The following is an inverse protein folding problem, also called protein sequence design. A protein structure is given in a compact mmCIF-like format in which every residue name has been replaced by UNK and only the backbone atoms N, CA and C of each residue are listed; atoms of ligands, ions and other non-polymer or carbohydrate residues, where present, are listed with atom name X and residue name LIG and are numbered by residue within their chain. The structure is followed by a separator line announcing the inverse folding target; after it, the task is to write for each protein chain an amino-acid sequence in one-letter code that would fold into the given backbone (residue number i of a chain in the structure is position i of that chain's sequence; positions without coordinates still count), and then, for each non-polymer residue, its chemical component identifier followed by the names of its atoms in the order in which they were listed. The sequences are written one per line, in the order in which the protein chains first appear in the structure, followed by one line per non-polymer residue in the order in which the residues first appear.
data_IF_612040674446
#
_entry.id   IF_612040674446
#
_cell.length_a   1.000
_cell.length_b   1.000
_cell.length_c   1.000
_cell.angle_alpha   90.00
_cell.angle_beta   90.00
_cell.angle_gamma   90.00
#
_symmetry.space_group_name_H-M   'P 1'
#
loop_
_entity.id
_entity.type
_entity.pdbx_description
1 polymer ?
#
# COMPACT_ATOMS: atom_id res chain seq x y z
N UNK A 1 -12.64 15.12 -1.77
CA UNK A 1 -13.14 14.83 -0.47
C UNK A 1 -11.84 14.18 0.07
N UNK A 2 -12.03 14.41 1.07
CA UNK A 2 -10.91 14.26 2.06
C UNK A 2 -10.83 12.35 2.18
N UNK A 3 -9.94 12.00 2.64
CA UNK A 3 -9.67 10.02 2.47
C UNK A 3 -10.23 10.01 3.96
N UNK A 4 -10.75 10.82 4.98
CA UNK A 4 -11.19 10.50 5.67
C UNK A 4 -12.70 10.48 5.84
N UNK A 5 -13.52 10.63 4.61
CA UNK A 5 -14.96 10.41 3.93
C UNK A 5 -15.07 9.50 3.09
N UNK A 6 -13.78 8.69 2.78
CA UNK A 6 -13.73 7.57 2.36
C UNK A 6 -14.86 6.17 2.88
N UNK A 7 -15.44 5.45 2.24
CA UNK A 7 -16.10 4.24 3.20
C UNK A 7 -15.26 3.00 3.55
N UNK A 8 -14.24 3.11 2.98
CA UNK A 8 -13.00 1.73 3.26
C UNK A 8 -12.00 2.35 5.00
N UNK A 9 -12.47 3.91 4.82
CA UNK A 9 -11.17 4.60 6.20
C UNK A 9 -12.26 3.86 7.01
N UNK A 10 -11.14 2.98 7.78
CA UNK A 10 -11.63 2.58 9.17
C UNK A 10 -10.45 2.95 9.80
N UNK A 11 -10.54 4.23 10.60
CA UNK A 11 -9.61 4.40 11.24
C UNK A 11 -7.99 3.97 11.50
N UNK A 12 -7.59 4.27 9.79
CA UNK A 12 -6.19 3.58 9.70
C UNK A 12 -5.26 4.14 10.22
N UNK A 13 -4.39 3.88 10.55
CA UNK A 13 -3.10 4.81 11.49
C UNK A 13 -2.34 5.69 10.58
N UNK A 14 -2.20 5.49 9.03
CA UNK A 14 -1.96 6.25 8.53
C UNK A 14 -1.97 6.16 6.92
N UNK A 15 -2.01 6.68 6.24
CA UNK A 15 -1.97 6.54 4.38
C UNK A 15 -1.16 7.93 4.09
N UNK A 16 -0.19 7.37 3.25
CA UNK A 16 0.96 7.80 2.89
C UNK A 16 0.69 7.75 1.22
N UNK A 17 0.94 8.94 0.60
CA UNK A 17 0.80 9.49 -0.91
C UNK A 17 2.12 9.50 -1.14
N UNK A 18 3.03 8.39 -2.10
CA UNK A 18 4.13 8.74 -2.73
C UNK A 18 4.45 8.67 -4.05
N UNK A 19 4.88 9.97 -4.59
CA UNK A 19 5.40 10.63 -5.96
C UNK A 19 7.02 10.87 -6.21
N UNK A 20 7.10 10.38 -7.23
CA UNK A 20 8.60 10.51 -7.83
C UNK A 20 8.33 10.60 -9.73
N UNK A 21 8.19 12.11 -9.60
CA UNK A 21 8.06 12.43 -10.80
C UNK A 21 9.19 11.81 -11.92
N UNK A 22 10.26 11.90 -11.52
CA UNK A 22 11.53 11.67 -12.53
C UNK A 22 11.19 9.59 -12.46
N UNK A 23 11.09 8.78 -11.35
CA UNK A 23 10.88 7.76 -11.38
C UNK A 23 9.30 7.32 -12.15
N UNK A 24 8.64 8.29 -12.27
CA UNK A 24 7.20 7.62 -12.50
C UNK A 24 6.17 6.99 -11.27
N UNK A 25 6.57 6.75 -10.22
CA UNK A 25 6.22 6.89 -9.09
C UNK A 25 5.09 7.09 -8.80
N UNK A 26 3.88 6.48 -8.26
CA UNK A 26 2.53 7.32 -8.41
C UNK A 26 2.02 5.92 -7.34
N UNK A 27 2.02 5.79 -6.08
CA UNK A 27 1.43 5.10 -5.02
C UNK A 27 1.21 5.55 -4.11
N UNK A 28 0.31 5.09 -2.95
CA UNK A 28 -0.34 4.83 -2.17
C UNK A 28 0.08 3.72 -1.16
N UNK A 29 0.53 4.43 0.02
CA UNK A 29 0.41 2.85 1.50
C UNK A 29 -0.60 3.53 2.53
N UNK A 30 -1.07 2.86 2.85
CA UNK A 30 -2.06 2.07 3.73
C UNK A 30 -1.82 1.39 4.95
N UNK A 31 -1.42 1.71 6.11
CA UNK A 31 -1.49 1.58 7.33
C UNK A 31 -2.63 0.84 8.04
N UNK A 32 -3.43 -0.26 8.48
CA UNK A 32 -4.54 0.19 9.04
C UNK A 32 -4.44 -0.06 10.87
N UNK A 33 -3.50 -0.99 10.77
CA UNK A 33 -3.59 -1.25 12.78
C UNK A 33 -2.14 -2.03 12.39
N UNK A 34 -0.87 -1.52 13.86
CA UNK A 34 0.10 -2.05 14.02
C UNK A 34 -0.34 -2.60 15.30
N UNK A 35 -1.55 -2.73 15.94
CA UNK A 35 -1.12 -3.51 17.19
C UNK A 35 -0.46 -4.24 17.69
N UNK A 36 -0.25 -5.56 16.98
CA UNK A 36 -0.31 -7.15 17.03
C UNK A 36 1.83 -6.60 16.34
N UNK A 37 1.81 -5.85 15.51
CA UNK A 37 3.54 -5.40 15.41
C UNK A 37 3.49 -4.93 13.98
N UNK A 38 4.44 -4.78 13.73
CA UNK A 38 4.68 -4.04 12.15
C UNK A 38 3.51 -4.92 10.99
N UNK A 39 3.01 -3.79 10.07
CA UNK A 39 2.24 -3.73 9.49
C UNK A 39 2.90 -4.65 8.28
N UNK A 40 1.81 -5.89 7.67
CA UNK A 40 2.17 -6.67 6.47
C UNK A 40 1.67 -6.41 5.11
N UNK A 41 1.97 -6.26 4.42
CA UNK A 41 0.85 -6.80 3.14
C UNK A 41 1.68 -6.76 1.83
N UNK A 42 0.94 -7.09 0.71
CA UNK A 42 1.52 -6.92 -0.88
C UNK A 42 1.37 -5.57 -0.87
N UNK A 43 2.40 -5.46 -2.40
CA UNK A 43 2.18 -4.11 -2.79
C UNK A 43 1.77 -4.89 -4.47
N UNK A 44 0.67 -4.09 -4.55
CA UNK A 44 -0.45 -4.49 -6.22
C UNK A 44 0.44 -2.85 -7.14
N UNK A 45 0.28 -3.65 -7.77
CA UNK A 45 0.65 -2.43 -9.87
C UNK A 45 -0.80 -2.54 -10.43
N UNK A 46 -1.53 -1.37 -10.51
CA UNK A 46 -2.86 -1.48 -11.48
C UNK A 46 -2.85 -0.37 -11.69
N UNK A 47 -3.42 -0.60 -13.32
CA UNK A 47 -3.94 0.66 -13.72
C UNK A 47 -5.35 1.17 -13.51
N UNK A 48 -5.62 1.71 -12.43
CA UNK A 48 -6.75 2.20 -12.08
C UNK A 48 -7.49 3.18 -12.65
N UNK A 49 -8.55 3.08 -12.72
CA UNK A 49 -9.72 4.18 -13.60
C UNK A 49 -9.58 5.79 -13.01
N UNK A 50 -9.26 5.95 -11.61
CA UNK A 50 -9.40 6.98 -10.94
C UNK A 50 -8.39 6.74 -9.82
N UNK A 51 -8.06 8.25 -9.18
CA UNK A 51 -7.31 8.13 -7.86
C UNK A 51 -8.06 7.66 -6.83
N UNK A 52 -9.14 7.87 -6.79
CA UNK A 52 -10.38 7.47 -5.89
C UNK A 52 -10.20 6.00 -5.82
N UNK A 53 -10.48 5.21 -6.41
CA UNK A 53 -10.22 3.62 -6.73
C UNK A 53 -8.98 3.22 -6.03
N UNK A 54 -8.17 3.57 -6.93
CA UNK A 54 -6.88 3.51 -5.39
C UNK A 54 -6.39 3.82 -4.49
N UNK A 55 -7.18 4.46 -3.62
CA UNK A 55 -7.53 5.27 -2.32
C UNK A 55 -8.25 3.93 -1.78
N UNK A 56 -9.49 3.76 -2.19
CA UNK A 56 -10.16 2.96 -1.48
C UNK A 56 -9.68 1.55 -1.89
N UNK A 57 -9.02 0.94 -2.22
CA UNK A 57 -9.00 -0.36 -3.08
C UNK A 57 -7.59 -0.85 -1.78
N UNK A 58 -6.92 0.42 -1.41
CA UNK A 58 -5.60 0.69 -0.45
C UNK A 58 -6.07 0.33 0.65
N UNK A 59 -7.02 1.26 1.11
CA UNK A 59 -7.79 1.52 2.61
C UNK A 59 -8.89 -0.26 2.58
N UNK A 60 -8.73 -0.84 1.90
CA UNK A 60 -10.02 -1.81 2.13
C UNK A 60 -8.95 -3.03 2.31
N UNK A 61 -8.19 -3.34 1.44
CA UNK A 61 -6.93 -4.02 1.35
C UNK A 61 -5.60 -4.03 2.53
N UNK A 62 -5.44 -3.10 3.25
CA UNK A 62 -4.92 -3.01 4.39
C UNK A 62 -5.63 -3.49 5.68
N UNK A 63 -7.03 -2.76 5.64
CA UNK A 63 -7.86 -3.94 6.44
C UNK A 63 -7.73 -5.37 6.72
N UNK A 64 -8.31 -5.59 5.64
CA UNK A 64 -8.52 -7.20 5.45
C UNK A 64 -6.72 -7.67 5.48
N UNK A 65 -5.74 -7.03 5.45
CA UNK A 65 -4.57 -7.72 5.85
C UNK A 65 -4.11 -7.68 7.49
N UNK A 66 -4.89 -7.04 8.13
CA UNK A 66 -5.32 -6.94 9.65
C UNK A 66 -5.44 -7.91 10.34
N UNK A 67 -6.79 -8.43 9.15
CA UNK A 67 -7.92 -9.16 9.93
C UNK A 67 -6.87 -10.30 9.54
N UNK A 68 -6.09 -10.90 8.23
CA UNK A 68 -5.69 -11.97 7.93
C UNK A 68 -4.95 -12.19 8.62
N UNK A 69 -4.09 -11.62 9.10
CA UNK A 69 -2.45 -11.57 10.25
C UNK A 69 -3.18 -11.71 11.55
N UNK A 70 -4.04 -11.22 12.11
CA UNK A 70 -4.51 -11.58 13.35
C UNK A 70 -5.20 -13.29 13.53
N UNK A 71 -6.23 -13.62 12.53
CA UNK A 71 -6.83 -14.84 12.12
C UNK A 71 -5.75 -16.05 11.90
N UNK A 72 -4.68 -15.25 11.44
CA UNK A 72 -3.49 -16.48 11.42
C UNK A 72 -2.54 -16.68 12.82
N UNK A 73 -3.05 -15.84 13.85
CA UNK A 73 -1.89 -15.86 15.08
C UNK A 73 -0.20 -15.01 14.81
N UNK A 74 -0.55 -14.50 13.53
CA UNK A 74 0.92 -13.69 13.14
C UNK A 74 1.26 -12.55 14.25
N UNK A 75 2.27 -12.01 14.61
CA UNK A 75 2.87 -10.66 15.23
C UNK A 75 2.80 -9.40 14.50
N UNK A 76 1.76 -9.25 13.43
CA UNK A 76 1.64 -8.76 12.40
C UNK A 76 0.48 -8.10 11.69
N UNK A 77 0.81 -6.85 11.76
CA UNK A 77 -0.63 -5.85 12.00
C UNK A 77 -0.60 -5.90 10.21
N UNK A 78 -1.78 -5.16 9.51
CA UNK A 78 -2.27 -5.17 8.34
C UNK A 78 -1.60 -3.61 7.80
N UNK A 79 -1.26 -4.00 6.45
CA UNK A 79 -0.84 -2.26 5.51
C UNK A 79 -1.09 -3.25 3.69
N UNK A 80 -0.98 -2.54 3.11
CA UNK A 80 -1.30 -2.23 1.78
C UNK A 80 -0.36 -0.95 1.32
N UNK A 81 0.17 -1.82 -0.09
CA UNK A 81 0.81 -0.85 -1.18
C UNK A 81 -0.10 -0.85 -2.63
N UNK A 82 -0.14 0.14 -3.19
CA UNK A 82 -0.96 0.44 -4.76
C UNK A 82 0.38 1.34 -5.22
N UNK A 83 0.86 0.60 -6.62
CA UNK A 83 1.34 1.34 -7.26
C UNK A 83 0.18 1.75 -8.80
N UNK A 84 -0.42 2.98 -9.13
CA UNK A 84 -0.57 3.50 -10.03
C UNK A 84 0.26 3.32 -11.19
N UNK A 85 -0.66 2.24 -11.97
CA UNK A 85 0.32 2.21 -13.37
C UNK A 85 0.02 0.78 -13.70
N UNK A 86 0.13 0.44 -15.72
CA UNK A 86 -0.38 -0.41 -15.88
C UNK A 86 1.59 -1.11 -16.05
N UNK A 87 1.42 -2.53 -15.44
CA UNK A 87 2.29 -3.29 -14.66
C UNK A 87 2.86 -4.14 -16.04
N UNK A 88 2.94 -4.18 -17.11
CA UNK A 88 3.17 -4.40 -18.44
C UNK A 88 4.09 -3.57 -19.54
N UNK A 89 3.75 -2.40 -18.98
CA UNK A 89 4.19 -1.05 -19.76
C UNK A 89 5.42 0.16 -18.77
N UNK A 90 4.86 0.19 -17.26
CA UNK A 90 5.21 1.40 -16.55
C UNK A 90 6.27 0.77 -15.89
N UNK A 91 6.10 -0.31 -15.30
CA UNK A 91 7.20 -1.54 -14.13
C UNK A 91 8.65 -1.27 -14.60
N UNK A 92 9.60 -0.81 -14.02
CA UNK A 92 10.59 -0.62 -14.33
C UNK A 92 11.62 -0.56 -12.80
N UNK A 93 12.88 -1.13 -12.76
CA UNK A 93 13.86 -0.45 -11.87
C UNK A 93 13.78 0.48 -11.32
N UNK A 94 13.60 1.55 -12.05
CA UNK A 94 13.78 2.83 -11.44
C UNK A 94 12.86 3.22 -10.26
N UNK A 95 11.73 2.80 -11.10
CA UNK A 95 9.61 2.63 -10.43
C UNK A 95 9.57 2.29 -9.09
N UNK A 96 10.55 0.86 -8.76
CA UNK A 96 10.85 0.54 -8.12
C UNK A 96 11.64 0.62 -7.11
N UNK A 97 12.55 0.54 -7.35
CA UNK A 97 13.78 1.09 -5.98
C UNK A 97 13.28 2.33 -5.37
N UNK A 98 12.53 3.24 -6.63
CA UNK A 98 12.05 4.83 -5.67
C UNK A 98 10.69 4.30 -4.78
N UNK A 99 10.04 3.12 -5.09
CA UNK A 99 8.81 2.83 -4.26
C UNK A 99 9.91 2.17 -2.73
N UNK A 100 10.81 1.04 -2.62
CA UNK A 100 11.73 0.94 -1.89
C UNK A 100 12.29 1.72 -0.98
N UNK A 101 12.50 3.24 -1.44
CA UNK A 101 13.18 3.80 -0.43
C UNK A 101 11.65 4.53 0.44
N UNK A 102 10.52 4.93 -0.34
CA UNK A 102 9.49 5.09 0.57
C UNK A 102 8.67 4.32 1.72
N UNK A 103 9.16 3.05 1.32
CA UNK A 103 8.72 1.92 2.37
C UNK A 103 10.05 1.54 3.31
N UNK A 104 11.29 2.09 2.78
CA UNK A 104 12.43 2.19 3.86
C UNK A 104 12.07 3.37 4.80
N UNK A 105 11.65 4.52 4.24
CA UNK A 105 11.22 5.24 4.94
C UNK A 105 10.64 5.54 6.31
N UNK A 106 9.25 4.48 6.19
CA UNK A 106 8.57 4.00 6.81
C UNK A 106 9.16 3.37 8.34
N UNK A 107 10.93 3.21 8.48
CA UNK A 107 11.59 2.59 9.40
C UNK A 107 11.08 1.53 9.83
N UNK A 108 10.68 0.87 8.92
CA UNK A 108 10.03 -1.20 9.73
C UNK A 108 8.66 -1.36 10.02
N UNK A 109 7.96 0.19 10.11
CA UNK A 109 6.70 0.20 10.69
C UNK A 109 5.69 -0.82 9.60
N UNK A 110 6.17 -0.46 8.45
CA UNK A 110 5.46 -1.81 6.94
C UNK A 110 6.22 -2.34 6.60
N UNK A 111 6.33 -3.94 6.04
CA UNK A 111 6.99 -4.98 5.37
C UNK A 111 6.07 -5.19 4.18
N UNK A 112 6.38 -4.99 2.96
CA UNK A 112 5.90 -5.37 2.14
C UNK A 112 6.15 -6.74 0.99
N UNK A 113 5.12 -7.39 0.34
CA UNK A 113 5.36 -8.45 -0.79
C UNK A 113 4.99 -8.06 -1.99
N UNK A 114 4.80 -9.67 -2.54
CA UNK A 114 4.46 -9.49 -3.89
C UNK A 114 2.87 -9.44 -3.87
N UNK A 115 2.28 -8.91 -4.87
CA UNK A 115 0.82 -9.08 -5.23
C UNK A 115 0.35 -8.91 -6.81
N UNK A 116 -0.98 -8.55 -6.97
CA UNK A 116 -1.17 -8.44 -8.62
C UNK A 116 -0.51 -7.13 -9.27
N UNK A 117 0.65 -7.66 -10.28
CA UNK A 117 1.28 -6.77 -11.31
C UNK A 117 2.67 -6.40 -10.69
N UNK A 118 3.12 -7.03 -9.74
CA UNK A 118 4.48 -6.95 -9.20
C UNK A 118 5.18 -8.47 -8.93
N UNK A 119 6.14 -8.58 -9.80
CA UNK A 119 6.90 -10.12 -10.02
C UNK A 119 7.68 -9.81 -10.94
#
# INVERSE_FOLDING_TARGET
MSVFDNSEYDNHEQVLFCRDKDAGLFAIIAIHDTTLGPAAGGCRMWAYASIEDAVTDALRLSQAMSYKNALADLPLGGGKSVIIGDPNKDKNKKLLTSFARFVQRLGGQYYTAEDIGIG
#
